data_IF_692647744123
#
_entry.id   IF_692647744123
#
_cell.length_a   1.000
_cell.length_b   1.000
_cell.length_c   1.000
_cell.angle_alpha   90.00
_cell.angle_beta   90.00
_cell.angle_gamma   90.00
#
_symmetry.space_group_name_H-M   'P 1'
#
loop_
_entity.id
_entity.type
_entity.pdbx_description
1 polymer ?
#
# COMPACT_ATOMS: atom_id res chain seq x y z
N UNK A 1 27.70 -18.05 13.24
CA UNK A 1 26.30 -18.29 14.33
C UNK A 1 25.89 -17.26 13.85
N UNK A 2 24.41 -17.75 13.66
CA UNK A 2 23.04 -16.37 13.66
C UNK A 2 22.55 -16.12 15.19
N UNK A 3 22.45 -14.70 15.07
CA UNK A 3 21.28 -13.95 16.10
C UNK A 3 20.22 -13.33 15.75
N UNK A 4 19.25 -14.30 16.61
CA UNK A 4 17.52 -13.77 15.91
C UNK A 4 17.44 -12.37 16.80
N UNK A 5 17.15 -11.22 16.38
CA UNK A 5 16.77 -10.04 17.43
C UNK A 5 15.28 -9.63 16.34
N UNK A 6 14.63 -9.50 17.65
CA UNK A 6 12.93 -8.08 17.49
C UNK A 6 13.13 -7.32 18.04
N UNK A 7 12.99 -5.99 17.21
CA UNK A 7 12.91 -4.78 17.99
C UNK A 7 11.35 -4.19 17.74
N UNK A 8 10.78 -4.49 19.00
CA UNK A 8 9.01 -4.06 18.59
C UNK A 8 8.81 -3.05 19.33
N UNK A 9 7.75 -2.11 18.55
CA UNK A 9 7.20 -0.92 19.54
C UNK A 9 7.33 0.30 18.48
N UNK A 10 8.80 0.26 17.70
CA UNK A 10 9.06 1.61 16.81
C UNK A 10 7.91 1.85 15.99
N UNK A 11 7.60 3.42 16.21
CA UNK A 11 6.80 4.01 14.86
C UNK A 11 7.33 3.74 13.42
N UNK A 12 6.77 3.67 12.79
CA UNK A 12 7.10 3.76 11.18
C UNK A 12 8.39 4.75 10.96
N UNK A 13 8.86 5.99 11.12
CA UNK A 13 9.16 6.59 11.55
C UNK A 13 10.71 6.67 12.30
N UNK A 14 10.11 5.94 13.32
CA UNK A 14 11.33 4.98 13.99
C UNK A 14 12.12 3.86 13.48
N UNK A 15 11.53 2.89 12.93
CA UNK A 15 11.94 1.82 11.84
C UNK A 15 12.99 2.43 10.99
N UNK A 16 12.93 3.41 10.38
CA UNK A 16 13.26 4.45 9.02
C UNK A 16 15.21 4.80 9.79
N UNK A 17 14.83 5.49 11.10
CA UNK A 17 15.86 6.16 11.81
C UNK A 17 16.80 5.37 12.61
N UNK A 18 16.23 3.81 13.17
CA UNK A 18 16.75 2.67 13.80
C UNK A 18 17.22 2.18 12.38
N UNK A 19 16.99 1.79 11.10
CA UNK A 19 18.45 1.36 9.74
C UNK A 19 19.12 2.09 9.96
N UNK A 20 19.03 3.08 9.61
CA UNK A 20 20.38 4.18 9.36
C UNK A 20 21.23 4.69 10.77
N UNK A 21 20.59 4.19 11.79
CA UNK A 21 21.46 4.01 13.01
C UNK A 21 22.26 2.74 13.27
N UNK A 22 21.60 1.85 12.92
CA UNK A 22 22.14 0.26 13.03
C UNK A 22 23.07 0.59 11.86
N UNK A 23 23.23 0.64 10.53
CA UNK A 23 23.81 0.23 9.11
C UNK A 23 25.34 0.82 10.05
N UNK A 24 25.75 1.76 10.62
CA UNK A 24 27.05 2.02 11.63
C UNK A 24 27.54 0.73 12.40
N UNK A 25 26.66 0.12 12.72
CA UNK A 25 27.05 -1.11 13.95
C UNK A 25 27.17 -2.62 13.40
N UNK A 26 25.91 -2.63 12.00
CA UNK A 26 26.23 -3.82 11.93
C UNK A 26 27.30 -4.42 11.25
N UNK A 27 27.58 -5.73 11.16
CA UNK A 27 28.93 -6.29 10.68
C UNK A 27 28.82 -6.60 9.44
N UNK A 28 29.99 -6.25 8.38
CA UNK A 28 29.87 -6.68 6.56
C UNK A 28 28.65 -6.10 6.07
N UNK A 29 28.64 -6.72 5.17
CA UNK A 29 27.17 -6.16 3.84
C UNK A 29 25.97 -7.08 4.23
N UNK A 30 25.04 -6.49 4.03
CA UNK A 30 23.86 -7.15 4.00
C UNK A 30 22.27 -7.13 3.50
N UNK A 31 21.30 -7.57 3.40
CA UNK A 31 20.20 -7.44 2.81
C UNK A 31 18.74 -6.69 4.39
N UNK A 32 18.31 -5.50 3.64
CA UNK A 32 17.11 -5.14 4.63
C UNK A 32 16.25 -5.15 3.30
N UNK A 33 15.06 -6.11 3.75
CA UNK A 33 13.61 -6.65 3.39
C UNK A 33 12.48 -5.48 4.02
N UNK A 34 11.82 -5.22 3.04
CA UNK A 34 10.42 -4.76 3.06
C UNK A 34 9.94 -5.16 2.29
N UNK A 35 8.34 -4.81 2.90
CA UNK A 35 7.08 -5.62 2.20
C UNK A 35 7.24 -5.29 0.77
N UNK A 36 7.02 -4.04 0.37
CA UNK A 36 6.34 -2.95 -0.67
C UNK A 36 7.34 -2.39 -1.54
N UNK A 37 7.65 -2.28 -3.25
CA UNK A 37 8.73 -2.00 -3.85
C UNK A 37 8.53 -0.47 -3.69
N UNK A 38 7.46 0.15 -3.00
CA UNK A 38 7.23 1.84 -2.39
C UNK A 38 8.09 1.67 -0.94
N UNK A 39 8.30 1.10 -0.41
CA UNK A 39 8.64 1.05 1.11
C UNK A 39 10.84 0.63 0.93
N UNK A 40 10.58 -0.37 0.14
CA UNK A 40 12.16 -0.43 -0.71
C UNK A 40 13.00 0.89 -0.92
N UNK A 41 11.83 1.49 -2.22
CA UNK A 41 12.54 2.91 -2.67
C UNK A 41 12.37 4.25 -1.87
N UNK A 42 11.24 4.38 -1.09
CA UNK A 42 11.70 5.10 -0.15
C UNK A 42 12.60 5.03 0.95
N UNK A 43 12.54 3.73 1.75
CA UNK A 43 13.84 3.52 2.58
C UNK A 43 15.24 3.84 2.05
N UNK A 44 15.74 2.77 1.03
CA UNK A 44 16.69 3.52 0.42
C UNK A 44 17.51 5.01 -0.09
N UNK A 45 16.11 5.81 -0.67
CA UNK A 45 16.60 7.15 -0.60
C UNK A 45 16.77 8.10 0.80
N UNK A 46 15.78 7.46 1.71
CA UNK A 46 16.29 8.10 3.50
C UNK A 46 17.67 7.89 3.95
N UNK A 47 18.35 6.53 3.13
CA UNK A 47 19.14 5.72 3.88
C UNK A 47 20.49 6.60 2.73
N UNK A 48 20.09 7.04 1.33
CA UNK A 48 20.81 7.76 0.73
C UNK A 48 21.14 8.95 1.36
N UNK A 49 20.03 10.05 1.70
CA UNK A 49 19.90 10.97 2.58
C UNK A 49 20.98 11.24 3.89
N UNK A 50 21.32 10.47 4.68
CA UNK A 50 21.72 9.98 5.43
C UNK A 50 23.37 9.35 5.38
N UNK A 51 23.40 9.43 4.21
CA UNK A 51 24.96 9.74 3.30
C UNK A 51 25.44 7.54 3.08
N UNK A 52 24.43 7.06 3.75
CA UNK A 52 24.60 5.42 2.61
C UNK A 52 24.56 5.14 1.60
N UNK A 53 25.24 4.81 1.19
CA UNK A 53 25.03 4.21 -0.70
C UNK A 53 24.47 2.50 -0.40
N UNK A 54 22.95 2.12 -0.55
CA UNK A 54 22.36 1.55 -0.03
C UNK A 54 20.99 1.52 -1.28
N UNK A 55 21.35 0.91 -2.31
CA UNK A 55 20.15 0.97 -3.24
C UNK A 55 18.68 0.36 -3.18
N UNK A 56 17.78 0.11 -3.81
CA UNK A 56 16.72 -0.27 -3.68
C UNK A 56 16.76 -1.34 -4.51
N UNK A 57 16.26 -2.46 -4.42
CA UNK A 57 16.58 -3.90 -5.49
C UNK A 57 14.90 -4.70 -5.72
N UNK A 58 14.14 -4.28 -6.84
CA UNK A 58 12.95 -4.54 -6.83
C UNK A 58 12.40 -5.25 -8.11
N UNK A 59 11.91 -5.92 -7.82
CA UNK A 59 11.13 -6.77 -9.29
C UNK A 59 10.95 -6.39 -10.38
N UNK A 60 10.42 -4.84 -10.58
CA UNK A 60 10.18 -3.43 -11.40
C UNK A 60 11.53 -2.71 -11.77
N UNK A 61 12.55 -3.29 -11.12
CA UNK A 61 14.07 -3.01 -11.85
C UNK A 61 14.40 -3.34 -12.97
N UNK A 62 14.58 -2.81 -14.18
CA UNK A 62 15.74 -3.31 -15.35
C UNK A 62 16.78 -4.30 -14.75
N UNK A 63 16.63 -5.54 -15.90
CA UNK A 63 17.74 -6.70 -15.92
C UNK A 63 19.28 -6.20 -15.17
N UNK A 64 19.61 -5.14 -16.24
CA UNK A 64 21.10 -4.56 -15.56
C UNK A 64 21.30 -4.05 -14.77
N UNK A 65 20.80 -3.03 -14.47
CA UNK A 65 20.85 -2.66 -13.01
C UNK A 65 20.55 -3.42 -11.71
N UNK A 66 19.43 -4.69 -11.87
CA UNK A 66 19.82 -5.48 -11.01
C UNK A 66 21.18 -6.73 -10.59
N UNK A 67 21.81 -6.93 -12.10
CA UNK A 67 22.78 -8.02 -12.16
C UNK A 67 24.10 -6.88 -11.45
N UNK A 68 24.10 -5.75 -11.92
CA UNK A 68 25.10 -4.71 -11.08
C UNK A 68 24.89 -4.24 -9.65
N UNK A 69 23.98 -4.08 -9.02
CA UNK A 69 23.98 -4.63 -7.46
C UNK A 69 23.87 -5.28 -7.41
N UNK A 70 23.50 -6.80 -7.71
CA UNK A 70 24.22 -7.80 -7.18
C UNK A 70 25.73 -8.55 -7.32
N UNK A 71 26.23 -7.81 -8.44
CA UNK A 71 28.05 -7.48 -8.03
C UNK A 71 28.19 -7.04 -7.23
N UNK A 72 27.69 -5.54 -7.11
CA UNK A 72 28.49 -4.38 -6.18
C UNK A 72 28.07 -5.27 -4.77
N UNK A 73 26.80 -5.87 -4.65
CA UNK A 73 26.59 -6.54 -2.92
C UNK A 73 27.72 -7.63 -2.96
N UNK A 74 27.73 -8.36 -3.42
CA UNK A 74 28.49 -9.62 -4.04
C UNK A 74 30.28 -9.60 -3.49
N UNK A 75 30.52 -8.53 -4.36
CA UNK A 75 31.58 -7.70 -4.03
C UNK A 75 32.25 -6.52 -2.78
N UNK A 76 31.04 -6.74 -2.06
CA UNK A 76 31.36 -5.98 -0.99
C UNK A 76 31.54 -4.22 -0.86
N UNK A 77 31.08 -4.30 -2.38
CA UNK A 77 30.93 -2.60 -2.32
C UNK A 77 30.23 -1.87 -2.12
N UNK A 78 28.86 -2.34 -1.58
CA UNK A 78 27.74 -1.91 -1.21
C UNK A 78 27.88 -2.44 0.57
N UNK A 79 27.00 -2.03 1.50
CA UNK A 79 26.92 -1.91 2.65
C UNK A 79 26.05 -2.57 2.72
N UNK A 80 24.48 -2.16 1.87
CA UNK A 80 23.56 -3.21 2.06
C UNK A 80 22.81 -3.02 0.98
N UNK A 81 21.68 -3.84 0.78
CA UNK A 81 20.47 -3.35 -0.81
C UNK A 81 19.38 -3.47 0.14
N UNK A 82 18.38 -2.57 -0.28
CA UNK A 82 16.95 -2.57 0.09
C UNK A 82 16.74 -3.61 -0.76
N UNK A 83 15.71 -4.59 -0.73
CA UNK A 83 14.70 -5.45 -1.57
C UNK A 83 13.66 -5.99 -0.27
N UNK A 84 12.59 -5.77 -1.89
CA UNK A 84 11.85 -6.85 -1.46
C UNK A 84 12.03 -8.56 -1.58
N UNK A 85 11.12 -9.27 -1.68
CA UNK A 85 11.09 -10.80 -1.67
C UNK A 85 11.64 -11.29 -3.12
N UNK A 86 12.10 -9.80 -4.02
CA UNK A 86 12.54 -9.89 -5.44
C UNK A 86 14.20 -10.54 -5.67
N UNK A 87 14.70 -10.55 -4.49
CA UNK A 87 16.37 -10.55 -3.92
C UNK A 87 16.04 -11.97 -3.01
N UNK A 88 15.94 -12.81 -4.03
CA UNK A 88 15.47 -14.29 -3.07
C UNK A 88 15.95 -15.83 -4.28
N UNK A 89 15.46 -15.64 -5.29
CA UNK A 89 15.86 -16.81 -5.90
C UNK A 89 17.35 -16.31 -6.63
N UNK A 90 18.17 -17.63 -6.22
CA UNK A 90 19.27 -17.44 -6.84
C UNK A 90 20.54 -16.97 -6.56
N UNK A 91 20.60 -15.54 -6.11
CA UNK A 91 21.55 -14.59 -4.94
C UNK A 91 21.85 -15.44 -3.81
N UNK A 92 23.33 -15.62 -3.98
CA UNK A 92 24.02 -16.78 -3.27
C UNK A 92 25.36 -15.55 -2.75
N UNK A 93 25.17 -15.49 -1.45
CA UNK A 93 26.52 -14.51 -1.02
C UNK A 93 27.00 -14.95 0.48
N UNK A 94 28.09 -15.88 0.72
CA UNK A 94 28.04 -16.48 1.78
C UNK A 94 28.58 -15.70 3.16
N UNK A 95 28.57 -14.72 2.43
CA UNK A 95 29.69 -13.70 3.76
C UNK A 95 28.66 -12.38 4.03
N UNK A 96 27.55 -12.82 3.77
CA UNK A 96 26.29 -11.70 4.69
C UNK A 96 26.21 -11.86 6.15
N UNK A 97 26.60 -10.27 6.65
CA UNK A 97 26.81 -10.35 8.01
C UNK A 97 25.65 -9.91 8.36
N UNK A 98 24.54 -9.66 8.03
CA UNK A 98 23.16 -9.48 8.61
C UNK A 98 22.28 -9.73 7.46
N UNK A 99 20.87 -9.86 8.05
CA UNK A 99 19.32 -9.92 7.52
C UNK A 99 18.44 -9.02 8.01
N UNK A 100 17.89 -8.21 7.54
CA UNK A 100 17.20 -6.75 8.87
C UNK A 100 15.68 -7.03 8.10
N UNK A 101 14.45 -6.73 8.66
CA UNK A 101 13.19 -6.47 7.94
C UNK A 101 12.92 -5.87 8.21
N UNK A 102 11.94 -4.63 7.82
CA UNK A 102 11.41 -3.80 8.07
C UNK A 102 10.16 -4.04 7.66
N UNK A 103 8.98 -4.25 8.86
CA UNK A 103 7.78 -5.34 8.43
C UNK A 103 7.72 -6.52 8.59
N UNK A 104 7.23 -6.94 8.69
CA UNK A 104 7.33 -8.62 9.03
C UNK A 104 6.60 -8.98 7.52
N UNK A 105 7.69 -10.37 7.66
CA UNK A 105 7.02 -11.29 6.66
C UNK A 105 5.37 -12.09 6.31
N UNK A 106 4.67 -12.35 5.90
CA UNK A 106 3.14 -12.99 5.62
C UNK A 106 3.54 -14.15 6.27
N UNK A 107 4.12 -15.24 6.24
CA UNK A 107 4.29 -16.33 7.15
C UNK A 107 6.01 -16.77 7.50
N UNK A 108 5.61 -17.63 8.50
CA UNK A 108 7.42 -17.49 9.25
C UNK A 108 8.20 -18.42 8.39
N UNK A 109 8.03 -19.29 7.45
CA UNK A 109 8.84 -20.04 6.43
C UNK A 109 9.53 -19.07 5.35
N UNK A 110 8.68 -17.97 4.72
CA UNK A 110 9.36 -17.22 4.41
C UNK A 110 10.12 -16.14 4.57
N UNK A 111 10.19 -16.00 6.22
CA UNK A 111 10.62 -15.07 6.96
C UNK A 111 12.32 -15.97 7.10
N UNK A 112 11.86 -17.29 7.68
CA UNK A 112 13.25 -18.60 8.32
C UNK A 112 14.04 -18.45 6.61
N UNK A 113 13.53 -18.71 5.09
CA UNK A 113 14.22 -18.43 4.45
C UNK A 113 15.12 -17.33 4.23
N UNK A 114 14.45 -16.46 4.31
CA UNK A 114 15.49 -15.27 3.87
C UNK A 114 16.28 -14.68 4.87
N UNK A 115 16.35 -15.16 6.20
CA UNK A 115 17.37 -15.06 7.06
C UNK A 115 18.25 -15.99 7.14
N UNK A 116 17.82 -16.83 6.43
CA UNK A 116 18.98 -18.23 6.26
C UNK A 116 19.93 -17.87 4.79
N UNK A 117 19.51 -16.58 4.65
CA UNK A 117 21.55 -16.37 3.63
C UNK A 117 22.45 -15.71 4.76
N UNK A 118 21.62 -15.05 5.16
CA UNK A 118 23.05 -14.80 6.39
C UNK A 118 23.95 -15.56 7.27
N UNK A 119 25.35 -15.18 7.62
CA UNK A 119 25.75 -15.99 8.65
C UNK A 119 26.45 -17.69 8.25
N UNK A 120 26.39 -17.52 6.59
CA UNK A 120 26.40 -18.94 6.36
C UNK A 120 28.86 -19.19 6.21
N UNK A 121 29.06 -18.01 5.60
CA UNK A 121 30.46 -18.47 5.98
C UNK A 121 31.24 -17.45 6.78
N UNK A 122 30.24 -16.51 7.96
CA UNK A 122 30.65 -15.88 9.09
C UNK A 122 30.58 -16.60 10.61
N UNK A 123 31.65 -16.31 11.41
CA UNK A 123 31.28 -16.67 12.69
C UNK A 123 30.23 -15.91 13.12
N UNK A 124 29.42 -14.83 12.65
CA UNK A 124 28.72 -13.96 13.45
C UNK A 124 27.52 -13.41 12.50
N UNK A 125 26.74 -13.35 12.78
CA UNK A 125 25.54 -12.26 11.76
C UNK A 125 23.97 -12.52 12.72
N UNK A 126 23.73 -11.53 11.84
CA UNK A 126 22.93 -10.84 12.68
C UNK A 126 21.07 -11.26 11.74
N UNK A 127 20.12 -11.77 12.14
CA UNK A 127 18.92 -11.51 11.81
C UNK A 127 18.05 -10.59 12.62
N UNK A 128 17.30 -9.54 11.91
CA UNK A 128 16.75 -8.71 12.72
C UNK A 128 15.54 -7.88 12.21
N UNK A 129 14.59 -8.17 13.02
CA UNK A 129 13.11 -7.59 12.42
C UNK A 129 12.70 -6.67 13.47
N UNK A 130 12.34 -5.89 12.25
CA UNK A 130 11.54 -4.55 13.16
C UNK A 130 10.06 -4.75 12.78
N UNK A 131 9.46 -5.08 13.43
CA UNK A 131 7.82 -5.49 13.07
C UNK A 131 7.04 -3.66 12.71
N UNK A 132 6.17 -4.17 11.49
CA UNK A 132 5.13 -2.96 11.59
C UNK A 132 3.82 -3.26 12.24
N UNK A 133 3.10 -2.17 13.12
CA UNK A 133 1.83 -2.19 13.10
C UNK A 133 0.44 -2.60 12.29
N UNK A 134 0.88 -2.50 10.95
CA UNK A 134 0.16 -2.93 10.10
C UNK A 134 0.27 -4.40 9.76
N UNK A 135 1.65 -5.27 10.25
CA UNK A 135 1.49 -6.50 9.86
C UNK A 135 0.31 -7.04 10.33
N UNK A 136 -0.20 -7.19 11.58
CA UNK A 136 -1.85 -8.00 12.00
C UNK A 136 -2.60 -7.84 11.14
N UNK A 137 -3.09 -6.97 10.11
CA UNK A 137 -3.86 -6.86 9.45
C UNK A 137 -3.40 -7.84 8.06
N UNK A 138 -1.96 -7.66 7.55
CA UNK A 138 -1.30 -8.78 6.54
C UNK A 138 -1.42 -10.06 7.22
N UNK A 139 -1.33 -10.23 8.34
CA UNK A 139 -1.44 -11.61 8.84
C UNK A 139 -3.09 -12.60 8.48
N UNK A 140 -4.20 -11.81 9.12
CA UNK A 140 -5.37 -11.60 8.97
C UNK A 140 -5.56 -12.03 7.68
N UNK A 141 -5.22 -10.72 6.80
CA UNK A 141 -5.43 -11.21 5.32
C UNK A 141 -5.46 -12.23 4.58
N UNK A 142 -4.17 -12.88 5.17
CA UNK A 142 -3.73 -13.94 4.32
C UNK A 142 -3.68 -15.27 5.19
N UNK A 143 -4.68 -15.24 6.35
CA UNK A 143 -5.21 -16.13 6.74
C UNK A 143 -6.26 -17.01 6.41
N UNK A 144 -7.44 -15.65 5.43
CA UNK A 144 -8.36 -16.15 4.60
C UNK A 144 -8.12 -15.81 3.15
N UNK A 145 -6.72 -15.25 3.10
CA UNK A 145 -6.76 -15.20 1.40
C UNK A 145 -6.77 -16.51 0.42
N UNK A 146 -7.27 -15.89 -1.22
CA UNK A 146 -7.77 -17.27 -1.90
C UNK A 146 -8.53 -18.68 -0.95
N UNK A 147 -9.45 -18.25 -0.25
CA UNK A 147 -10.36 -18.61 0.11
C UNK A 147 -11.65 -18.12 -0.76
N UNK A 148 -12.51 -19.68 -0.89
CA UNK A 148 -13.54 -19.32 -2.21
C UNK A 148 -14.73 -19.05 -1.29
N UNK A 149 -15.56 -18.34 -1.58
CA UNK A 149 -16.97 -18.22 -0.98
C UNK A 149 -18.26 -18.70 -1.84
N UNK A 150 -19.14 -19.54 -1.08
CA UNK A 150 -20.20 -20.33 -1.94
C UNK A 150 -21.16 -19.43 -2.60
N UNK A 151 -21.05 -18.07 -2.19
CA UNK A 151 -22.52 -17.03 -2.72
C UNK A 151 -21.79 -17.03 -3.71
N UNK A 152 -20.43 -16.72 -3.64
CA UNK A 152 -19.49 -16.07 -4.93
C UNK A 152 -19.80 -16.82 -6.19
N UNK A 153 -19.15 -18.05 -5.57
CA UNK A 153 -18.84 -19.28 -6.43
C UNK A 153 -20.65 -19.22 -7.02
N UNK A 154 -21.57 -19.68 -6.38
CA UNK A 154 -22.93 -19.24 -6.95
C UNK A 154 -23.70 -18.84 -7.84
N UNK A 155 -23.39 -17.54 -7.87
CA UNK A 155 -23.44 -16.22 -8.76
C UNK A 155 -22.75 -16.14 -9.75
N UNK A 156 -21.16 -16.52 -9.54
CA UNK A 156 -20.44 -17.12 -10.55
C UNK A 156 -20.41 -17.40 -11.60
N UNK A 157 -21.52 -18.77 -11.09
CA UNK A 157 -21.59 -20.19 -12.33
C UNK A 157 -23.09 -19.74 -12.61
N UNK A 158 -23.81 -19.24 -11.89
CA UNK A 158 -25.16 -18.69 -12.36
C UNK A 158 -24.87 -17.96 -13.92
N UNK A 159 -23.84 -16.67 -13.53
CA UNK A 159 -23.78 -16.05 -14.74
C UNK A 159 -23.20 -16.94 -16.01
N UNK A 160 -22.19 -17.72 -15.43
CA UNK A 160 -21.75 -18.52 -16.95
C UNK A 160 -22.77 -19.63 -17.13
N UNK A 161 -23.56 -20.08 -16.62
CA UNK A 161 -24.75 -20.30 -16.76
C UNK A 161 -25.55 -20.30 -17.84
N UNK A 162 -25.79 -19.11 -18.34
CA UNK A 162 -26.51 -17.95 -19.49
C UNK A 162 -25.86 -18.20 -20.95
N UNK A 163 -24.56 -18.12 -20.21
CA UNK A 163 -23.72 -17.96 -21.56
C UNK A 163 -21.88 -17.76 -21.43
N UNK A 164 -21.07 -17.99 -22.32
CA UNK A 164 -19.53 -17.93 -22.09
C UNK A 164 -19.49 -16.24 -21.59
N UNK A 165 -18.57 -15.97 -20.71
CA UNK A 165 -18.22 -14.55 -20.17
C UNK A 165 -16.80 -14.55 -20.31
N UNK A 166 -16.16 -13.03 -20.33
CA UNK A 166 -15.16 -13.34 -20.12
C UNK A 166 -14.96 -12.61 -18.86
N UNK A 167 -13.86 -12.42 -18.26
CA UNK A 167 -13.61 -12.50 -16.94
C UNK A 167 -13.97 -10.74 -16.94
N UNK A 168 -14.24 -10.19 -17.63
CA UNK A 168 -14.34 -8.55 -17.60
C UNK A 168 -16.35 -8.27 -17.55
N UNK A 169 -17.02 -9.26 -18.58
CA UNK A 169 -18.18 -9.39 -18.44
C UNK A 169 -18.87 -9.95 -17.21
N UNK A 170 -18.07 -10.64 -16.16
CA UNK A 170 -18.26 -11.40 -14.95
C UNK A 170 -18.28 -10.35 -14.34
N UNK A 171 -17.35 -9.32 -14.02
CA UNK A 171 -16.68 -8.30 -13.02
C UNK A 171 -18.45 -7.55 -13.12
N UNK A 172 -18.63 -6.97 -14.89
CA UNK A 172 -19.48 -5.77 -14.26
C UNK A 172 -20.94 -6.89 -14.34
N UNK A 173 -21.71 -8.13 -14.54
CA UNK A 173 -22.58 -8.70 -14.08
C UNK A 173 -22.37 -9.61 -12.73
N UNK A 174 -21.65 -9.79 -12.36
CA UNK A 174 -21.66 -10.29 -11.02
C UNK A 174 -21.02 -9.15 -9.92
N UNK A 175 -20.82 -7.91 -10.56
CA UNK A 175 -19.82 -7.42 -9.41
C UNK A 175 -19.29 -7.76 -8.40
N UNK A 176 -18.76 -8.51 -8.54
CA UNK A 176 -17.19 -9.07 -7.93
C UNK A 176 -15.84 -8.77 -8.89
N UNK A 177 -15.21 -8.18 -7.95
CA UNK A 177 -13.91 -7.87 -8.48
C UNK A 177 -12.99 -8.56 -9.18
N UNK A 178 -12.77 -8.06 -10.20
CA UNK A 178 -11.16 -9.16 -11.70
C UNK A 178 -10.64 -10.16 -10.78
N UNK A 179 -9.45 -9.72 -9.55
CA UNK A 179 -8.78 -10.59 -9.22
C UNK A 179 -9.35 -11.46 -8.54
N UNK A 180 -10.07 -11.54 -7.72
CA UNK A 180 -11.25 -12.50 -6.98
C UNK A 180 -11.93 -13.49 -7.79
N UNK A 181 -12.24 -12.81 -8.67
CA UNK A 181 -13.00 -13.68 -10.28
C UNK A 181 -11.94 -15.06 -10.33
N UNK A 182 -10.58 -14.13 -11.06
CA UNK A 182 -9.43 -14.79 -11.05
C UNK A 182 -8.75 -16.07 -10.44
N UNK A 183 -8.79 -15.88 -9.15
CA UNK A 183 -8.26 -16.72 -8.10
C UNK A 183 -9.58 -18.07 -8.02
N UNK A 184 -11.03 -17.89 -7.82
CA UNK A 184 -12.03 -18.66 -7.81
C UNK A 184 -12.64 -19.15 -9.05
N UNK A 185 -12.21 -18.31 -10.44
CA UNK A 185 -12.34 -19.32 -11.48
C UNK A 185 -11.71 -20.40 -11.35
N UNK A 186 -9.86 -20.63 -11.06
CA UNK A 186 -8.37 -21.46 -10.98
C UNK A 186 -9.36 -22.60 -9.99
N UNK A 187 -9.89 -22.15 -8.95
CA UNK A 187 -10.49 -23.15 -8.16
C UNK A 187 -11.69 -24.30 -8.68
N UNK A 188 -12.78 -23.57 -9.63
CA UNK A 188 -13.75 -24.12 -10.09
C UNK A 188 -13.59 -24.71 -11.07
N UNK A 189 -12.04 -24.41 -12.32
CA UNK A 189 -11.43 -25.11 -13.08
C UNK A 189 -10.93 -26.72 -12.66
N UNK A 190 -10.40 -26.35 -11.37
CA UNK A 190 -9.70 -27.57 -10.72
C UNK A 190 -10.38 -28.49 -10.20
N UNK A 191 -11.89 -28.26 -10.13
CA UNK A 191 -12.51 -28.91 -9.44
C UNK A 191 -14.01 -29.32 -10.82
N UNK A 192 -13.57 -29.11 -11.79
CA UNK A 192 -14.74 -29.45 -13.23
C UNK A 192 -15.64 -28.70 -12.89
N UNK A 193 -16.14 -27.54 -12.64
CA UNK A 193 -17.26 -26.42 -12.34
C UNK A 193 -17.67 -25.87 -13.52
N UNK A 194 -16.01 -25.06 -13.95
CA UNK A 194 -15.71 -24.22 -15.52
C UNK A 194 -14.57 -24.71 -16.31
N UNK A 195 -14.80 -24.54 -17.70
CA UNK A 195 -13.82 -24.43 -18.52
C UNK A 195 -13.42 -23.11 -19.03
N UNK A 196 -12.17 -22.94 -19.40
CA UNK A 196 -11.19 -21.73 -20.34
C UNK A 196 -12.30 -21.92 -21.45
N UNK A 197 -12.32 -21.18 -22.57
CA UNK A 197 -12.80 -21.17 -23.78
C UNK A 197 -12.05 -19.89 -24.53
N UNK A 198 -11.24 -20.14 -25.26
CA UNK A 198 -10.26 -18.78 -25.68
C UNK A 198 -10.39 -17.65 -24.23
N UNK A 199 -10.77 -16.57 -24.52
CA UNK A 199 -10.49 -15.52 -23.62
C UNK A 199 -11.88 -15.76 -22.70
N UNK A 200 -12.82 -16.68 -22.48
CA UNK A 200 -13.98 -16.78 -21.86
C UNK A 200 -14.23 -17.69 -20.71
N UNK A 201 -14.79 -17.77 -20.39
CA UNK A 201 -15.40 -19.06 -18.63
C UNK A 201 -16.37 -19.62 -19.87
N UNK A 202 -16.83 -20.98 -19.34
CA UNK A 202 -18.18 -21.66 -19.41
C UNK A 202 -18.65 -22.46 -18.37
N UNK A 203 -19.67 -22.53 -17.94
CA UNK A 203 -20.11 -23.31 -17.03
C UNK A 203 -20.44 -25.20 -17.50
N UNK A 204 -19.59 -25.88 -16.84
CA UNK A 204 -19.86 -27.65 -17.61
C UNK A 204 -21.28 -28.00 -17.20
N UNK A 205 -21.73 -27.03 -16.29
CA UNK A 205 -23.08 -28.10 -15.29
C UNK A 205 -22.73 -28.96 -14.44
N UNK A 206 -21.68 -29.04 -13.93
CA UNK A 206 -20.83 -29.96 -12.89
C UNK A 206 -21.78 -28.59 -11.65
N UNK A 207 -22.33 -29.17 -10.60
CA UNK A 207 -22.54 -28.60 -9.46
C UNK A 207 -21.09 -28.65 -8.68
N UNK A 208 -20.87 -26.69 -8.06
CA UNK A 208 -19.85 -26.77 -6.77
C UNK A 208 -20.30 -26.76 -5.42
N UNK A 209 -19.63 -27.96 -4.61
CA UNK A 209 -20.06 -27.54 -3.48
C UNK A 209 -18.67 -27.16 -2.54
N UNK A 210 -19.19 -26.13 -1.45
CA UNK A 210 -17.89 -25.69 -0.72
C UNK A 210 -17.33 -26.76 -0.26
N UNK A 211 -16.27 -27.43 0.12
CA UNK A 211 -15.81 -28.31 0.73
C UNK A 211 -15.40 -27.65 2.06
N UNK A 212 -16.24 -27.85 3.04
CA UNK A 212 -16.08 -26.73 4.77
C UNK A 212 -14.74 -27.30 5.09
N UNK A 213 -14.28 -29.01 5.29
CA UNK A 213 -13.48 -29.82 5.67
C UNK A 213 -12.13 -29.12 5.41
N UNK A 214 -11.87 -29.20 4.29
CA UNK A 214 -10.28 -29.14 3.31
C UNK A 214 -10.44 -27.45 3.85
N UNK A 215 -10.99 -26.73 3.71
CA UNK A 215 -11.04 -24.92 3.18
C UNK A 215 -11.19 -24.64 4.90
N UNK A 216 -11.24 -25.45 5.96
CA UNK A 216 -11.20 -24.83 7.24
C UNK A 216 -10.02 -25.39 7.60
N UNK A 217 -10.05 -26.81 7.74
CA UNK A 217 -8.06 -26.99 7.75
C UNK A 217 -7.23 -25.94 6.97
N UNK A 218 -7.29 -26.00 5.91
CA UNK A 218 -6.26 -24.50 5.71
C UNK A 218 -6.25 -23.25 6.32
N UNK A 219 -7.44 -22.42 6.54
CA UNK A 219 -7.69 -22.04 7.10
C UNK A 219 -6.86 -21.93 8.88
N UNK A 220 -7.00 -23.13 9.57
CA UNK A 220 -6.81 -23.26 10.74
C UNK A 220 -5.30 -23.57 10.87
N UNK A 221 -4.37 -24.10 9.73
CA UNK A 221 -3.26 -24.06 9.73
C UNK A 221 -2.27 -22.44 9.65
N UNK A 222 -2.99 -21.75 8.32
CA UNK A 222 -2.61 -20.49 8.14
C UNK A 222 -3.10 -19.37 10.03
N UNK A 223 -3.68 -19.70 10.28
CA UNK A 223 -3.93 -19.17 11.77
C UNK A 223 -2.83 -19.21 12.81
N UNK A 224 -2.36 -20.62 12.16
CA UNK A 224 -1.46 -20.87 13.28
C UNK A 224 -0.38 -20.35 12.64
N UNK A 225 0.22 -20.48 11.47
CA UNK A 225 1.39 -19.91 11.06
C UNK A 225 1.40 -18.18 11.70
N UNK A 226 0.16 -17.19 11.36
CA UNK A 226 -0.45 -15.61 11.69
C UNK A 226 -0.03 -15.96 13.41
N UNK A 227 -0.55 -16.99 14.25
CA UNK A 227 -0.31 -16.96 15.18
C UNK A 227 1.68 -16.82 16.04
N UNK A 228 2.33 -17.90 15.13
CA UNK A 228 3.68 -17.84 15.35
C UNK A 228 4.17 -16.63 15.52
N UNK A 229 3.74 -15.71 13.63
CA UNK A 229 4.58 -14.59 13.48
C UNK A 229 4.16 -13.41 14.50
N UNK A 230 3.26 -13.71 15.07
CA UNK A 230 2.36 -12.49 16.00
C UNK A 230 3.23 -12.53 17.13
N UNK A 231 3.28 -13.86 17.84
CA UNK A 231 4.31 -14.41 19.24
C UNK A 231 5.76 -13.63 18.65
N UNK A 232 6.18 -13.82 17.29
CA UNK A 232 7.36 -13.64 16.99
C UNK A 232 7.83 -12.22 17.17
N UNK A 233 7.00 -11.40 16.25
CA UNK A 233 6.83 -10.07 16.11
C UNK A 233 7.08 -9.48 17.52
N UNK A 234 6.12 -9.90 18.46
CA UNK A 234 5.79 -9.20 19.94
C UNK A 234 7.01 -9.80 21.13
N UNK A 235 8.42 -10.65 20.55
CA UNK A 235 8.98 -11.38 21.28
C UNK A 235 8.51 -12.24 22.39
N UNK A 236 7.69 -12.75 22.22
CA UNK A 236 6.72 -13.26 23.00
C UNK A 236 7.55 -15.00 23.01
N UNK A 237 8.51 -15.04 23.79
CA UNK A 237 8.94 -16.33 24.29
C UNK A 237 10.35 -16.66 23.06
N UNK A 238 11.07 -17.92 23.10
CA UNK A 238 12.65 -17.77 22.26
C UNK A 238 12.05 -17.58 20.76
N UNK A 239 12.76 -16.98 20.01
CA UNK A 239 12.61 -16.68 19.07
C UNK A 239 12.77 -17.98 17.64
N UNK A 240 13.65 -18.50 17.82
CA UNK A 240 14.47 -19.72 17.47
C UNK A 240 13.41 -21.05 17.44
N UNK A 241 13.06 -21.23 18.85
CA UNK A 241 11.54 -22.16 18.81
C UNK A 241 10.77 -21.71 18.13
N UNK A 242 9.80 -20.37 17.91
CA UNK A 242 9.12 -20.36 17.26
C UNK A 242 9.28 -20.76 15.28
N UNK A 243 10.07 -20.28 15.02
CA UNK A 243 10.61 -20.94 13.97
C UNK A 243 10.88 -22.45 13.95
N UNK A 244 11.46 -22.89 14.90
CA UNK A 244 11.37 -24.36 14.47
C UNK A 244 9.80 -25.29 14.89
N UNK A 245 9.03 -24.39 15.18
CA UNK A 245 7.46 -25.01 15.41
C UNK A 245 7.17 -24.77 13.72
N UNK A 246 7.00 -23.28 13.65
CA UNK A 246 6.87 -23.40 11.93
C UNK A 246 7.11 -24.26 11.25
N UNK A 247 8.68 -25.02 11.40
CA UNK A 247 9.05 -26.07 10.49
C UNK A 247 8.50 -27.22 10.72
N UNK A 248 8.03 -27.65 11.55
CA UNK A 248 7.62 -28.64 12.23
C UNK A 248 8.38 -29.73 12.96
N UNK A 249 9.43 -28.51 13.76
CA UNK A 249 10.27 -29.16 14.53
C UNK A 249 9.83 -30.35 15.56
N UNK A 250 10.20 -31.47 15.72
CA UNK A 250 10.14 -32.49 17.04
C UNK A 250 9.75 -31.99 18.52
N UNK A 251 11.30 -31.08 18.64
CA UNK A 251 11.59 -30.65 19.72
C UNK A 251 11.97 -29.25 20.08
N UNK A 252 10.87 -28.15 19.31
CA UNK A 252 11.31 -26.98 19.85
C UNK A 252 11.44 -26.45 20.96
N UNK A 253 12.82 -25.91 21.06
CA UNK A 253 13.63 -25.45 22.77
C UNK A 253 14.01 -24.02 22.30
N UNK A 254 13.95 -23.47 23.67
CA UNK A 254 15.02 -22.25 24.09
C UNK A 254 16.43 -22.00 23.50
N UNK A 255 17.18 -21.46 22.74
CA UNK A 255 17.90 -21.34 22.05
C UNK A 255 19.09 -20.57 23.06
N UNK A 256 18.73 -19.89 23.96
CA UNK A 256 19.71 -19.12 25.11
C UNK A 256 20.44 -17.90 24.25
N UNK A 257 20.34 -17.66 23.02
CA UNK A 257 21.03 -16.62 22.20
C UNK A 257 20.09 -15.66 21.54
N UNK A 258 19.15 -16.13 21.34
CA UNK A 258 18.19 -14.73 20.31
C UNK A 258 18.11 -13.43 22.11
N UNK A 259 17.50 -12.39 21.01
CA UNK A 259 17.31 -11.59 21.67
C UNK A 259 16.29 -11.47 22.91
N UNK A 260 15.70 -12.24 22.88
CA UNK A 260 14.39 -12.43 24.21
C UNK A 260 14.89 -13.42 25.03
N UNK A 261 15.93 -14.46 24.35
CA UNK A 261 16.14 -15.61 25.47
C UNK A 261 17.89 -14.90 26.25
N UNK A 262 18.59 -14.10 25.74
CA UNK A 262 20.05 -13.19 26.49
C UNK A 262 19.49 -12.06 26.82
N UNK A 263 18.47 -10.95 26.57
CA UNK A 263 17.98 -10.00 26.93
C UNK A 263 18.86 -9.06 25.77
N UNK A 264 19.62 -9.15 25.36
CA UNK A 264 20.78 -8.32 24.25
C UNK A 264 19.80 -7.50 22.74
N UNK A 265 19.99 -6.76 22.60
CA UNK A 265 19.38 -6.19 21.37
C UNK A 265 20.59 -5.81 20.75
N UNK A 266 20.91 -6.02 19.11
CA UNK A 266 21.52 -5.31 18.61
C UNK A 266 21.54 -3.46 19.10
N UNK A 267 22.70 -2.58 18.44
CA UNK A 267 22.63 -1.66 18.54
C UNK A 267 21.37 -1.00 17.19
N UNK A 268 21.12 0.08 17.67
CA UNK A 268 20.99 0.95 18.70
C UNK A 268 19.72 0.43 20.01
N UNK A 269 19.51 -0.66 19.75
CA UNK A 269 18.66 -1.01 20.67
C UNK A 269 17.30 -0.06 20.68
N UNK A 270 16.58 0.09 21.82
CA UNK A 270 15.11 0.39 21.69
C UNK A 270 14.92 2.50 21.90
N UNK A 271 16.09 2.57 21.71
CA UNK A 271 15.64 4.00 21.74
C UNK A 271 16.75 4.45 21.07
N UNK A 272 15.80 5.49 19.73
CA UNK A 272 16.31 5.83 18.81
C UNK A 272 17.15 7.21 18.91
N UNK A 273 17.73 8.11 18.39
CA UNK A 273 18.63 9.17 18.67
C UNK A 273 17.01 10.06 17.89
N UNK A 274 16.82 11.00 19.10
CA UNK A 274 15.44 12.17 18.36
C UNK A 274 15.61 12.86 17.13
N UNK A 275 17.10 13.21 16.75
CA UNK A 275 17.11 13.76 15.51
C UNK A 275 17.19 13.43 14.45
N UNK A 276 17.62 11.55 14.73
CA UNK A 276 17.79 10.71 13.64
C UNK A 276 16.10 10.75 12.92
N UNK A 277 15.12 10.50 14.39
CA UNK A 277 13.84 10.06 14.17
C UNK A 277 13.52 11.63 13.08
N UNK A 278 13.67 12.71 13.27
CA UNK A 278 13.31 14.09 12.87
C UNK A 278 13.31 14.18 11.54
N UNK A 279 15.04 13.61 11.30
CA UNK A 279 15.31 13.60 10.13
C UNK A 279 14.53 12.65 9.12
N UNK A 280 14.16 11.41 9.61
CA UNK A 280 13.31 10.27 9.17
C UNK A 280 12.06 11.32 8.59
N UNK A 281 11.39 11.82 9.62
CA UNK A 281 10.02 12.60 9.39
C UNK A 281 9.96 13.68 8.50
N UNK A 282 11.08 14.18 8.67
CA UNK A 282 11.33 15.95 7.26
C UNK A 282 11.61 14.94 6.09
N UNK A 283 12.55 13.55 5.84
CA UNK A 283 12.17 13.11 4.56
C UNK A 283 10.92 13.11 4.31
N UNK A 284 10.37 11.78 4.98
CA UNK A 284 9.12 11.08 4.42
C UNK A 284 7.99 12.23 4.86
N UNK A 285 7.80 13.31 5.00
CA UNK A 285 6.63 14.24 4.83
C UNK A 285 6.98 15.03 3.07
N UNK A 286 8.47 15.30 3.19
CA UNK A 286 9.04 15.56 1.91
C UNK A 286 8.72 14.84 0.74
N UNK A 287 8.45 13.65 0.37
CA UNK A 287 7.88 12.37 -0.78
C UNK A 287 6.52 13.16 -0.71
N UNK A 288 6.03 13.48 -2.26
CA UNK A 288 4.36 13.43 -2.35
C UNK A 288 4.39 11.92 -3.17
N UNK A 289 2.99 12.30 -3.27
CA UNK A 289 2.37 10.85 -3.75
C UNK A 289 1.62 10.97 -4.93
N UNK A 290 2.30 10.76 -6.36
CA UNK A 290 1.39 10.86 -7.47
C UNK A 290 0.78 9.74 -7.39
N UNK A 291 -0.79 10.50 -8.27
CA UNK A 291 -1.57 9.75 -8.50
C UNK A 291 -1.91 9.57 -9.85
N UNK A 292 -2.28 8.17 -10.68
CA UNK A 292 -2.40 7.98 -11.53
C UNK A 292 -4.59 8.51 -11.93
N UNK A 293 -4.36 9.28 -12.74
CA UNK A 293 -5.59 9.90 -13.18
C UNK A 293 -6.58 8.53 -13.73
N UNK A 294 -8.11 8.74 -14.15
CA UNK A 294 -8.46 7.61 -14.88
C UNK A 294 -8.68 8.20 -16.13
N UNK A 295 -7.84 7.47 -16.77
CA UNK A 295 -7.82 7.50 -18.69
C UNK A 295 -9.08 7.67 -19.09
N UNK A 296 -10.15 6.21 -18.96
CA UNK A 296 -11.18 6.08 -19.74
C UNK A 296 -12.67 5.60 -19.08
N UNK A 297 -13.51 5.92 -19.50
CA UNK A 297 -14.84 5.51 -18.98
C UNK A 297 -14.82 4.23 -18.56
N UNK A 298 -15.59 3.62 -17.63
CA UNK A 298 -15.75 2.05 -17.61
C UNK A 298 -17.35 1.51 -18.72
N UNK A 299 -17.57 0.64 -19.11
CA UNK A 299 -18.36 0.25 -19.86
C UNK A 299 -19.40 0.27 -19.20
N UNK A 300 -20.36 0.63 -20.22
CA UNK A 300 -21.88 0.81 -19.17
C UNK A 300 -22.32 1.75 -18.63
N UNK A 301 -21.12 2.72 -18.60
CA UNK A 301 -22.02 3.99 -18.16
C UNK A 301 -22.42 5.13 -19.68
N UNK A 302 -23.01 6.05 -18.79
CA UNK A 302 -23.19 6.95 -19.81
C UNK A 302 -22.28 7.89 -20.56
N UNK A 303 -21.10 7.93 -20.36
CA UNK A 303 -20.13 8.29 -20.80
C UNK A 303 -18.89 7.40 -21.34
N UNK A 304 -18.60 7.57 -22.55
CA UNK A 304 -18.16 6.48 -23.12
C UNK A 304 -16.19 6.64 -23.87
N UNK A 305 -15.15 6.14 -24.01
CA UNK A 305 -14.09 6.04 -24.40
C UNK A 305 -12.94 7.04 -23.49
N UNK A 306 -12.32 7.37 -23.88
CA UNK A 306 -11.34 8.09 -23.46
C UNK A 306 -12.14 9.31 -22.06
N UNK A 307 -11.32 9.63 -21.63
CA UNK A 307 -11.36 10.98 -20.35
C UNK A 307 -11.15 12.13 -20.66
N UNK A 308 -11.44 13.25 -21.06
CA UNK A 308 -11.19 14.44 -22.35
C UNK A 308 -10.91 15.04 -21.13
N UNK A 309 -9.52 15.07 -19.97
CA UNK A 309 -9.51 15.83 -18.96
C UNK A 309 -8.08 15.89 -19.16
N UNK A 310 -7.53 17.61 -19.01
CA UNK A 310 -6.14 17.44 -18.15
C UNK A 310 -6.46 17.12 -16.94
N UNK A 311 -6.28 16.15 -15.73
CA UNK A 311 -6.41 16.53 -14.59
C UNK A 311 -5.07 15.74 -14.34
N UNK A 312 -3.96 16.14 -13.52
CA UNK A 312 -3.28 15.78 -12.32
C UNK A 312 -3.45 15.80 -11.35
N UNK A 313 -2.91 14.51 -10.34
CA UNK A 313 -3.52 14.27 -9.14
C UNK A 313 -2.18 14.19 -8.22
N UNK A 314 -2.07 14.58 -7.06
CA UNK A 314 -1.43 14.49 -6.14
C UNK A 314 -1.50 14.36 -4.46
N UNK A 315 -1.10 13.76 -3.93
CA UNK A 315 -2.09 13.05 -2.39
C UNK A 315 -0.83 13.38 -1.51
N UNK A 316 -1.00 14.05 -0.14
CA UNK A 316 -0.35 13.93 0.65
C UNK A 316 0.61 12.83 1.14
N UNK A 317 -0.79 12.06 1.31
CA UNK A 317 -0.23 10.34 1.94
C UNK A 317 -0.98 9.47 1.15
N UNK A 318 -0.52 8.45 1.08
CA UNK A 318 -1.31 7.30 0.83
C UNK A 318 -1.56 6.17 1.82
N UNK A 319 -2.33 5.76 2.25
CA UNK A 319 -2.40 4.57 2.98
C UNK A 319 -2.28 4.85 4.31
N UNK A 320 -1.44 3.79 5.54
CA UNK A 320 -0.66 4.30 6.17
C UNK A 320 0.37 4.94 6.29
N UNK A 321 0.93 5.92 5.36
CA UNK A 321 1.76 6.70 5.32
C UNK A 321 2.65 6.77 6.14
N UNK A 322 3.82 6.30 6.51
CA UNK A 322 4.97 6.35 7.62
C UNK A 322 4.72 7.77 8.11
N UNK A 323 5.08 9.00 7.33
CA UNK A 323 5.61 10.04 7.62
C UNK A 323 4.38 11.21 8.23
N UNK A 324 3.01 10.42 8.29
CA UNK A 324 1.73 11.09 8.51
C UNK A 324 0.87 10.70 9.59
N UNK A 325 1.33 9.10 10.08
CA UNK A 325 0.70 8.40 10.60
C UNK A 325 -0.31 9.05 12.30
N UNK A 326 0.12 9.29 12.75
CA UNK A 326 -0.64 10.21 14.07
C UNK A 326 -1.60 10.62 13.68
N UNK A 327 -1.16 12.20 12.35
CA UNK A 327 -2.52 12.99 12.00
C UNK A 327 -3.32 12.49 10.93
N UNK A 328 -2.99 11.62 10.50
CA UNK A 328 -4.25 10.68 9.90
C UNK A 328 -4.75 10.06 10.83
N UNK A 329 -4.63 9.19 11.83
CA UNK A 329 -5.54 8.77 12.97
C UNK A 329 -5.97 9.33 13.77
N UNK A 330 -5.66 11.06 13.94
CA UNK A 330 -6.59 12.03 14.69
C UNK A 330 -7.40 12.35 13.98
N UNK A 331 -7.39 12.78 12.69
CA UNK A 331 -8.09 12.80 11.32
C UNK A 331 -9.32 12.18 11.02
N UNK A 332 -9.01 10.79 11.04
CA UNK A 332 -9.81 9.47 10.72
C UNK A 332 -10.65 9.11 12.45
N UNK A 333 -10.70 10.10 13.67
CA UNK A 333 -11.24 10.40 14.95
C UNK A 333 -11.88 11.08 14.71
N UNK A 334 -11.26 12.45 13.87
CA UNK A 334 -12.56 13.81 14.36
C UNK A 334 -13.80 13.38 14.17
N UNK A 335 -14.91 13.76 15.43
CA UNK A 335 -16.01 13.73 14.26
C UNK A 335 -17.05 14.91 13.93
N UNK A 336 -15.99 16.05 13.69
CA UNK A 336 -16.31 16.92 13.14
C UNK A 336 -15.62 17.17 11.99
N UNK A 337 -15.21 16.64 11.53
CA UNK A 337 -14.12 15.87 10.18
C UNK A 337 -12.41 17.34 9.98
N UNK A 338 -12.65 17.79 11.15
CA UNK A 338 -11.56 18.77 11.68
C UNK A 338 -9.82 18.46 11.23
N UNK A 339 -9.51 19.01 10.38
CA UNK A 339 -7.97 18.68 9.13
C UNK A 339 -6.97 19.21 10.41
N UNK A 340 -6.17 18.34 10.88
CA UNK A 340 -4.57 18.84 11.82
C UNK A 340 -4.37 19.91 11.01
N UNK A 341 -3.67 20.78 12.02
CA UNK A 341 -2.94 21.83 11.12
C UNK A 341 -1.74 21.36 10.62
N UNK A 342 -1.01 20.42 10.69
CA UNK A 342 0.22 19.55 10.34
C UNK A 342 0.23 19.33 8.97
N UNK A 343 -1.32 18.85 8.65
CA UNK A 343 -1.48 17.67 7.75
C UNK A 343 -2.05 19.08 6.34
N UNK A 344 -2.59 20.29 7.21
CA UNK A 344 -2.69 21.59 6.01
C UNK A 344 -1.27 21.92 5.22
N UNK A 345 -0.50 22.04 6.45
CA UNK A 345 0.85 22.88 6.55
C UNK A 345 1.84 21.56 5.55
N UNK A 346 1.37 20.63 5.59
CA UNK A 346 1.70 19.30 4.59
C UNK A 346 1.22 19.39 3.34
N UNK A 347 0.63 19.62 2.68
CA UNK A 347 -0.49 20.35 1.88
C UNK A 347 -0.24 21.54 0.89
N UNK A 348 0.62 22.41 1.87
CA UNK A 348 0.74 23.60 1.33
C UNK A 348 2.52 23.56 0.82
N UNK A 349 2.99 22.63 1.49
CA UNK A 349 4.69 22.21 1.12
C UNK A 349 4.62 21.11 0.28
N UNK A 350 3.39 20.34 -0.70
CA UNK A 350 3.35 19.32 -1.71
C UNK A 350 2.92 20.58 -2.76
N UNK A 351 1.96 21.36 -2.80
CA UNK A 351 1.89 22.52 -4.08
C UNK A 351 3.07 23.33 -3.95
N UNK A 352 3.83 23.37 -2.87
CA UNK A 352 5.13 24.76 -3.10
C UNK A 352 6.34 23.51 -3.83
N UNK A 353 6.06 22.27 -3.91
CA UNK A 353 7.15 21.23 -4.52
C UNK A 353 6.54 20.63 -6.17
N UNK A 354 5.65 21.01 -5.88
CA UNK A 354 4.71 20.62 -7.14
C UNK A 354 4.78 21.67 -8.25
N UNK A 355 4.48 22.59 -7.82
CA UNK A 355 4.36 23.86 -8.65
C UNK A 355 5.56 23.99 -9.64
N UNK A 356 7.14 23.25 -9.51
CA UNK A 356 8.05 23.13 -10.05
C UNK A 356 7.49 22.47 -11.53
N UNK A 357 6.45 21.99 -11.94
CA UNK A 357 5.74 20.37 -12.69
C UNK A 357 4.44 21.24 -13.73
N UNK A 358 4.05 22.81 -12.83
CA UNK A 358 2.89 23.30 -13.47
C UNK A 358 3.11 24.11 -14.72
N UNK A 359 2.39 23.73 -15.65
CA UNK A 359 2.14 24.40 -16.97
C UNK A 359 1.59 25.75 -16.28
N UNK A 360 0.52 25.86 -16.06
CA UNK A 360 0.45 27.07 -15.35
C UNK A 360 -0.63 27.11 -13.57
N UNK A 361 -0.19 27.87 -13.35
CA UNK A 361 -0.57 28.18 -12.07
C UNK A 361 -2.40 27.62 -11.95
N UNK A 362 -2.78 27.39 -10.78
CA UNK A 362 -3.94 27.20 -10.88
C UNK A 362 -4.82 28.88 -10.53
N UNK A 363 -5.83 29.54 -10.58
CA UNK A 363 -7.09 30.44 -10.86
C UNK A 363 -7.67 30.62 -9.79
N UNK A 364 -8.39 29.38 -9.44
CA UNK A 364 -9.55 29.35 -8.61
C UNK A 364 -8.92 27.65 -7.55
N UNK A 365 -9.62 27.61 -6.43
CA UNK A 365 -9.74 26.53 -5.68
C UNK A 365 -10.87 26.44 -5.20
N UNK A 366 -11.18 24.96 -5.43
CA UNK A 366 -12.23 24.53 -5.45
C UNK A 366 -12.86 22.88 -4.83
N UNK A 367 -13.43 23.11 -3.56
CA UNK A 367 -13.59 21.63 -2.82
C UNK A 367 -14.57 20.62 -3.92
N UNK A 368 -13.98 19.22 -3.41
CA UNK A 368 -14.03 18.15 -4.57
C UNK A 368 -15.87 18.41 -3.58
N UNK A 369 -16.78 17.77 -4.52
CA UNK A 369 -18.09 17.33 -3.93
C UNK A 369 -18.11 15.99 -3.32
N UNK A 370 -18.70 16.11 -2.34
CA UNK A 370 -18.53 14.63 -1.67
C UNK A 370 -19.89 14.90 -0.53
N UNK A 371 -20.66 14.01 -0.13
CA UNK A 371 -21.53 13.38 1.11
C UNK A 371 -21.32 14.91 2.22
N UNK A 372 -22.64 15.05 2.77
CA UNK A 372 -22.53 16.27 4.01
C UNK A 372 -21.50 15.95 4.65
N UNK A 373 -21.56 15.02 5.52
CA UNK A 373 -20.06 14.64 6.62
C UNK A 373 -18.76 14.56 5.90
N UNK A 374 -18.60 14.22 4.55
CA UNK A 374 -17.00 14.71 4.01
C UNK A 374 -16.94 15.71 3.34
N UNK A 375 -18.14 16.49 3.12
CA UNK A 375 -18.10 17.76 2.58
C UNK A 375 -17.05 19.12 3.81
N UNK A 376 -17.61 18.81 4.57
CA UNK A 376 -16.81 19.31 5.99
C UNK A 376 -14.88 19.80 5.99
N UNK A 377 -14.52 18.64 5.57
CA UNK A 377 -13.36 18.72 5.41
C UNK A 377 -12.90 19.26 4.23
N UNK A 378 -13.47 18.47 2.86
CA UNK A 378 -12.86 19.71 1.84
C UNK A 378 -13.01 20.88 1.50
N UNK A 379 -13.97 21.30 2.18
CA UNK A 379 -14.37 22.60 2.23
C UNK A 379 -12.97 23.45 3.69
N UNK A 380 -12.83 22.92 4.50
CA UNK A 380 -11.61 23.18 4.91
C UNK A 380 -10.70 23.15 4.56
N UNK A 381 -10.28 22.11 3.65
CA UNK A 381 -8.85 22.13 3.03
C UNK A 381 -8.78 23.03 1.80
N UNK A 382 -9.87 23.60 0.90
CA UNK A 382 -10.15 24.46 0.18
C UNK A 382 -10.06 25.33 0.51
N UNK A 383 -10.94 26.07 1.66
CA UNK A 383 -10.53 27.38 2.31
C UNK A 383 -9.03 27.52 2.59
N UNK A 384 -8.22 26.35 2.96
CA UNK A 384 -7.39 27.00 4.01
C UNK A 384 -6.00 27.21 2.67
N UNK A 385 -6.27 26.53 1.63
CA UNK A 385 -5.20 26.49 0.55
C UNK A 385 -5.90 27.95 -0.55
N UNK A 386 -6.69 27.96 -0.12
CA UNK A 386 -7.20 29.48 -0.94
C UNK A 386 -6.47 30.86 -0.12
N UNK A 387 -6.75 30.58 1.24
CA UNK A 387 -6.05 31.61 1.85
C UNK A 387 -4.83 31.80 1.49
N UNK A 388 -3.84 30.50 1.62
CA UNK A 388 -2.64 30.90 1.92
C UNK A 388 -1.97 31.29 0.64
N UNK A 389 -3.02 30.39 -0.37
CA UNK A 389 -2.86 30.60 -1.65
C UNK A 389 -2.88 32.17 -2.55
N UNK A 390 -3.54 33.19 -1.72
CA UNK A 390 -4.69 34.02 -2.64
C UNK A 390 -5.51 33.42 -3.97
N UNK A 391 -5.87 33.17 -3.37
CA UNK A 391 -7.06 32.32 -4.64
C UNK A 391 -8.50 32.64 -4.44
N UNK A 392 -9.50 32.86 -5.17
CA UNK A 392 -10.68 32.40 -5.47
C UNK A 392 -11.20 31.18 -4.86
N UNK A 393 -12.00 31.27 -3.87
CA UNK A 393 -12.54 29.99 -3.39
C UNK A 393 -14.26 30.22 -4.29
N UNK A 394 -14.32 28.66 -4.99
CA UNK A 394 -15.46 28.59 -5.78
C UNK A 394 -16.07 27.09 -5.15
N UNK A 395 -17.35 27.48 -4.60
CA UNK A 395 -18.28 26.68 -4.08
C UNK A 395 -19.66 26.21 -5.09
N UNK A 396 -18.82 25.81 -6.29
CA UNK A 396 -19.70 25.82 -7.67
C UNK A 396 -20.24 24.04 -7.80
N UNK A 397 -19.97 23.30 -7.09
CA UNK A 397 -20.58 21.73 -6.83
C UNK A 397 -21.13 21.52 -5.67
N UNK A 398 -22.33 20.60 -5.79
CA UNK A 398 -23.19 20.07 -5.07
C UNK A 398 -23.38 18.51 -4.81
N UNK A 399 -23.72 17.74 -4.22
CA UNK A 399 -24.08 16.48 -3.76
C UNK A 399 -25.13 16.22 -4.06
N UNK A 400 -25.96 15.58 -4.62
CA UNK A 400 -27.11 14.48 -4.29
C UNK A 400 -27.67 13.96 -4.25
N UNK A 401 -28.03 13.77 -3.03
CA UNK A 401 -28.41 12.11 -2.70
C UNK A 401 -27.55 10.99 -1.38
N UNK A 402 -27.22 10.06 -1.31
CA UNK A 402 -26.65 9.10 -0.54
C UNK A 402 -24.95 9.09 -1.01
N UNK A 403 -23.90 9.09 0.44
CA UNK A 403 -23.10 8.42 -0.14
C UNK A 403 -22.88 7.15 -0.94
N UNK A 404 -21.99 7.31 -1.73
CA UNK A 404 -21.68 6.03 -2.71
C UNK A 404 -21.02 4.78 -1.98
N UNK A 405 -21.67 3.91 -2.07
CA UNK A 405 -20.69 2.67 -1.37
C UNK A 405 -19.58 2.11 -1.89
N UNK A 406 -18.92 1.38 -0.51
CA UNK A 406 -17.46 1.81 -0.79
C UNK A 406 -16.42 1.01 -1.54
N UNK A 407 -17.77 -0.32 -2.04
CA UNK A 407 -17.21 -1.65 -2.69
C UNK A 407 -18.10 -1.64 -4.11
N UNK A 408 -18.33 -0.80 -4.61
CA UNK A 408 -19.20 -0.41 -5.61
C UNK A 408 -17.90 -0.79 -6.94
N UNK A 409 -18.19 -1.85 -8.00
CA UNK A 409 -17.45 -1.97 -9.47
C UNK A 409 -17.33 -0.21 -9.94
N UNK A 410 -16.20 0.05 -11.14
CA UNK A 410 -15.91 0.97 -11.68
C UNK A 410 -17.63 1.51 -12.51
N UNK A 411 -18.13 0.96 -12.93
CA UNK A 411 -19.51 1.08 -13.72
C UNK A 411 -20.50 2.00 -12.80
N UNK A 412 -21.25 0.68 -12.06
CA UNK A 412 -22.49 1.42 -11.26
C UNK A 412 -21.38 2.53 -10.12
N UNK A 413 -20.41 2.83 -9.96
CA UNK A 413 -19.50 4.00 -9.03
C UNK A 413 -19.41 5.19 -9.93
N UNK A 414 -19.15 5.35 -11.22
CA UNK A 414 -19.10 5.98 -12.21
C UNK A 414 -20.50 6.74 -12.53
N UNK A 415 -21.52 5.79 -12.66
CA UNK A 415 -23.22 5.96 -12.70
C UNK A 415 -23.66 6.84 -11.46
N UNK A 416 -23.61 6.14 -10.12
CA UNK A 416 -23.91 7.08 -9.19
C UNK A 416 -22.83 8.12 -8.70
N UNK A 417 -21.89 8.72 -9.13
CA UNK A 417 -21.18 9.87 -9.65
C UNK A 417 -22.22 11.09 -10.03
N UNK A 418 -22.17 10.54 -11.47
CA UNK A 418 -23.02 11.27 -11.74
C UNK A 418 -24.52 11.56 -11.29
N UNK A 419 -24.76 10.95 -10.94
CA UNK A 419 -26.61 11.14 -10.34
C UNK A 419 -26.51 12.12 -9.75
N UNK A 420 -25.27 11.81 -8.98
CA UNK A 420 -25.50 13.12 -7.19
C UNK A 420 -24.17 14.77 -7.44
N UNK A 421 -23.60 14.37 -8.37
CA UNK A 421 -22.89 15.67 -8.39
C UNK A 421 -23.46 16.52 -9.41
N UNK A 422 -23.86 17.84 -9.56
CA UNK A 422 -24.31 19.08 -10.37
C UNK A 422 -23.36 19.85 -9.91
N UNK A 423 -23.22 20.45 -11.18
CA UNK A 423 -22.18 21.93 -10.99
C UNK A 423 -23.71 22.94 -10.81
N UNK A 424 -23.90 24.18 -10.18
CA UNK A 424 -24.82 24.78 -9.46
C UNK A 424 -24.98 25.61 -10.93
N UNK A 425 -26.51 25.88 -11.43
CA UNK A 425 -26.83 26.33 -12.36
C UNK A 425 -26.08 28.32 -12.84
N UNK A 426 -25.47 28.80 -13.46
CA UNK A 426 -25.36 30.16 -13.50
C UNK A 426 -23.39 30.45 -12.98
N UNK A 427 -22.83 28.99 -12.81
CA UNK A 427 -21.69 29.51 -12.23
C UNK A 427 -20.30 29.65 -13.79
N UNK A 428 -19.85 31.02 -13.36
CA UNK A 428 -18.96 31.41 -14.00
C UNK A 428 -17.74 30.34 -13.44
N UNK A 429 -17.22 30.09 -14.68
CA UNK A 429 -15.72 29.29 -13.97
C UNK A 429 -14.73 29.86 -14.68
N UNK A 430 -13.58 29.81 -14.66
CA UNK A 430 -12.47 31.06 -14.81
C UNK A 430 -11.71 30.35 -16.09
N UNK A 431 -11.37 30.77 -17.07
CA UNK A 431 -10.37 30.28 -18.51
C UNK A 431 -9.57 30.14 -17.84
N UNK A 432 -8.59 29.74 -16.71
CA UNK A 432 -7.86 28.91 -16.04
C UNK A 432 -7.42 27.36 -15.83
N UNK A 433 -6.37 26.70 -14.82
CA UNK A 433 -6.95 25.64 -14.29
C UNK A 433 -7.52 25.80 -13.05
N UNK A 434 -7.79 24.56 -12.57
CA UNK A 434 -8.82 24.91 -11.22
C UNK A 434 -7.76 23.95 -10.44
N UNK A 435 -7.87 24.47 -8.74
CA UNK A 435 -7.77 23.10 -7.82
C UNK A 435 -8.65 22.38 -7.30
N UNK A 436 -8.45 21.33 -7.74
CA UNK A 436 -9.48 20.44 -6.59
C UNK A 436 -9.08 20.04 -5.55
N UNK A 437 -9.71 20.53 -4.06
CA UNK A 437 -9.41 20.28 -2.49
C UNK A 437 -10.24 18.51 -2.40
N UNK A 438 -9.51 17.72 -2.42
CA UNK A 438 -10.07 16.95 -1.33
C UNK A 438 -9.09 15.52 -0.17
N UNK A 439 -10.41 15.93 0.74
CA UNK A 439 -9.60 15.27 1.98
C UNK A 439 -9.49 13.92 2.27
N UNK A 440 -10.48 13.36 1.65
CA UNK A 440 -9.56 11.79 1.51
C UNK A 440 -10.68 11.24 0.31
N UNK A 441 -9.69 10.49 -0.67
CA UNK A 441 -9.99 9.84 -2.00
C UNK A 441 -9.41 8.78 -1.97
N UNK A 442 -10.72 7.73 -2.50
CA UNK A 442 -10.38 5.97 -3.11
C UNK A 442 -9.94 5.47 -3.85
N UNK A 443 -11.33 5.66 -4.92
CA UNK A 443 -10.98 5.43 -6.47
C UNK A 443 -10.43 6.80 -7.08
N UNK A 444 -10.39 7.40 -7.16
CA UNK A 444 -10.13 8.45 -7.70
C UNK A 444 -11.29 8.69 -8.80
N UNK A 445 -12.49 8.33 -8.46
CA UNK A 445 -13.82 8.14 -9.99
C UNK A 445 -14.62 9.75 -9.63
N UNK A 446 -14.59 10.38 -8.27
CA UNK A 446 -15.09 11.87 -7.95
C UNK A 446 -14.26 12.66 -8.79
N UNK A 447 -12.72 12.82 -8.08
CA UNK A 447 -11.86 13.50 -8.82
C UNK A 447 -12.37 13.93 -10.38
N UNK A 448 -11.81 12.43 -11.47
CA UNK A 448 -12.18 11.86 -12.36
C UNK A 448 -13.30 12.79 -13.11
N UNK A 449 -14.73 12.30 -12.40
CA UNK A 449 -16.12 12.54 -13.15
C UNK A 449 -16.28 13.87 -12.94
N UNK A 450 -15.59 15.13 -11.44
CA UNK A 450 -15.88 16.22 -11.24
C UNK A 450 -14.80 16.68 -12.00
N UNK A 451 -13.66 16.39 -12.56
CA UNK A 451 -12.86 17.03 -13.36
C UNK A 451 -13.40 17.69 -14.73
N UNK A 452 -13.98 16.00 -14.84
CA UNK A 452 -14.78 15.88 -16.59
C UNK A 452 -16.10 16.88 -16.70
N UNK A 453 -16.93 16.91 -15.59
CA UNK A 453 -18.04 18.10 -15.53
C UNK A 453 -17.45 19.60 -15.53
N UNK A 454 -16.29 19.66 -14.94
CA UNK A 454 -16.28 21.04 -15.04
C UNK A 454 -15.11 21.64 -16.49
N UNK A 455 -14.84 20.24 -17.18
CA UNK A 455 -13.60 20.53 -18.05
C UNK A 455 -15.17 21.18 -18.91
N UNK A 456 -16.02 20.58 -19.27
CA UNK A 456 -17.35 20.20 -20.36
C UNK A 456 -18.35 21.44 -19.63
N UNK A 457 -17.86 22.29 -19.08
CA UNK A 457 -18.39 23.56 -18.53
C UNK A 457 -17.45 24.92 -18.67
N UNK A 458 -16.13 24.49 -19.82
CA UNK A 458 -15.56 25.38 -20.19
C UNK A 458 -14.00 25.52 -19.18
N UNK A 459 -13.90 24.81 -17.91
CA UNK A 459 -12.34 24.82 -17.52
C UNK A 459 -11.16 24.63 -18.15
N UNK A 460 -9.64 24.94 -17.97
CA UNK A 460 -9.27 24.84 -18.95
C UNK A 460 -8.44 23.82 -18.99
N UNK A 461 -8.43 23.11 -17.42
CA UNK A 461 -7.49 22.20 -16.67
C UNK A 461 -7.72 21.82 -14.83
N UNK A 462 -7.11 20.90 -14.92
CA UNK A 462 -7.50 20.72 -13.50
C UNK A 462 -6.32 19.59 -12.64
N UNK A 463 -6.01 20.43 -11.52
CA UNK A 463 -5.33 19.69 -10.80
C UNK A 463 -5.90 19.68 -9.69
N UNK A 464 -5.80 18.30 -9.05
CA UNK A 464 -6.16 17.92 -7.65
C UNK A 464 -5.55 17.35 -6.44
N UNK A 465 -5.52 18.38 -5.29
CA UNK A 465 -4.65 17.97 -3.94
C UNK A 465 -5.61 17.23 -3.08
N UNK A 466 -5.12 16.01 -2.64
CA UNK A 466 -5.34 15.03 -1.98
C UNK A 466 -4.71 14.96 -0.65
N UNK A 467 -5.24 14.90 0.69
CA UNK A 467 -4.59 14.88 1.57
C UNK A 467 -4.43 13.19 1.90
N UNK A 468 -5.37 12.86 1.82
CA UNK A 468 -5.14 10.97 2.34
C UNK A 468 -5.79 10.10 1.02
N UNK A 469 -5.27 9.69 0.18
CA UNK A 469 -5.42 8.52 -0.98
C UNK A 469 -5.82 7.10 -0.04
N UNK A 470 -6.69 6.64 0.23
CA UNK A 470 -7.17 5.17 0.98
C UNK A 470 -7.05 4.23 -0.04
N UNK A 471 -6.28 3.38 0.45
CA UNK A 471 -6.18 1.85 -1.02
C UNK A 471 -7.41 1.66 -1.17
#
# INVERSE_FOLDING_TARGET
SLTLSVISGLSATERFAWVAAALATLPGSGIIYTLTVQEAERLANFLQSCGYNVPAYTGQMETADRLLIEQQLRSNQLKAVVATSALGMGYDKPDLGFCLHVGSPSTPVAYYQQIGRAGRALEHAEAILLPASSDERIWEYFATANVPNQDIADRTLDALSRQPLSVIDLEASTSIRRGRLEALLRILAVDDAVRKDGSKWVATGKPWIYDNRKWDALINARQQEATIMRNYAHGRGCLMAWLQQALSDPNPAPCGKCSVCSGRLPEPGLQVDPQLVQQAQQFLRGVDVPVEPRLQWPKGCSRRGKIQTDLSIRSVAFADDPGWTEELARFERSQDRSIPQELLDGAVQLLKRWKATWHQRPVAVIPAPAPAHDMVANRQLAQHIATVGKLPLLDCLTWNGPACPENLPSAPHVQHLERCIRLQPATQLPAGPILLCAATARTMWTLNVTAALLAESGTAGALALVLHRQP
#
